data_IF_043876001700
#
_entry.id   IF_043876001700
#
_cell.length_a   1.000
_cell.length_b   1.000
_cell.length_c   1.000
_cell.angle_alpha   90.00
_cell.angle_beta   90.00
_cell.angle_gamma   90.00
#
_symmetry.space_group_name_H-M   'P 1'
#
loop_
_entity.id
_entity.type
_entity.pdbx_description
1 polymer ?
#
# COMPACT_ATOMS: atom_id res chain seq x y z
N UNK A 1 1.51 6.69 8.99
CA UNK A 1 1.49 5.22 8.98
C UNK A 1 0.43 4.26 9.38
N UNK A 2 -0.22 3.26 8.69
CA UNK A 2 -1.57 2.62 8.96
C UNK A 2 -1.76 2.37 10.32
N UNK A 3 -2.71 2.66 11.08
CA UNK A 3 -2.74 2.47 12.48
C UNK A 3 -3.33 0.91 12.38
N UNK A 4 -2.32 0.15 13.34
CA UNK A 4 -2.36 -1.86 13.28
C UNK A 4 -3.53 -1.77 13.79
N UNK A 5 -4.41 -1.16 14.51
CA UNK A 5 -5.45 -1.85 15.09
C UNK A 5 -6.70 -1.84 14.42
N UNK A 6 -6.81 -1.38 12.71
CA UNK A 6 -7.73 -1.05 11.83
C UNK A 6 -7.31 -2.13 11.50
N UNK A 7 -5.81 -2.45 10.66
CA UNK A 7 -5.17 -3.72 10.19
C UNK A 7 -6.13 -4.77 10.43
N UNK A 8 -5.68 -5.01 11.58
CA UNK A 8 -5.84 -6.40 12.46
C UNK A 8 -7.59 -6.18 12.90
N UNK A 9 -8.19 -5.25 12.88
CA UNK A 9 -9.79 -5.59 12.98
C UNK A 9 -10.47 -6.33 11.80
N UNK A 10 -9.47 -5.44 10.60
CA UNK A 10 -10.27 -5.85 9.26
C UNK A 10 -10.09 -7.35 8.81
N UNK A 11 -8.78 -7.88 8.91
CA UNK A 11 -8.23 -8.82 8.82
C UNK A 11 -9.08 -10.16 9.49
N UNK A 12 -9.44 -10.04 10.88
CA UNK A 12 -10.71 -10.31 11.63
C UNK A 12 -12.12 -10.91 11.49
N UNK A 13 -12.50 -9.55 10.58
CA UNK A 13 -14.25 -9.19 10.41
C UNK A 13 -13.94 -10.36 8.98
N UNK A 14 -12.64 -10.87 8.53
CA UNK A 14 -12.69 -11.69 7.88
C UNK A 14 -12.04 -13.10 7.67
N UNK A 15 -12.21 -13.24 8.90
CA UNK A 15 -12.01 -14.64 9.61
C UNK A 15 -10.60 -14.69 9.74
N UNK A 16 -9.86 -14.29 9.53
CA UNK A 16 -8.31 -14.36 9.46
C UNK A 16 -7.63 -14.14 10.70
N UNK A 17 -6.02 -14.45 11.09
CA UNK A 17 -5.50 -14.07 11.96
C UNK A 17 -3.99 -13.14 11.15
N UNK A 18 -3.38 -12.80 11.93
CA UNK A 18 -1.98 -12.37 11.45
C UNK A 18 -0.94 -13.16 12.52
N UNK A 19 0.02 -13.15 11.91
CA UNK A 19 1.29 -14.03 12.26
C UNK A 19 2.23 -12.60 13.21
N UNK A 20 3.12 -13.14 13.60
CA UNK A 20 3.92 -12.10 14.57
C UNK A 20 4.51 -11.10 13.60
N UNK A 21 4.55 -11.74 12.12
CA UNK A 21 5.88 -10.92 10.99
C UNK A 21 4.84 -10.18 10.21
N UNK A 22 3.99 -10.53 10.00
CA UNK A 22 2.44 -9.66 8.99
C UNK A 22 3.09 -8.56 9.21
N UNK A 23 2.30 -7.75 10.19
CA UNK A 23 3.02 -6.25 10.78
C UNK A 23 4.38 -5.45 9.65
N UNK A 24 5.06 -6.09 10.42
CA UNK A 24 6.40 -5.75 10.05
C UNK A 24 6.52 -6.03 8.90
N UNK A 25 6.07 -6.82 7.62
CA UNK A 25 6.44 -7.14 6.67
C UNK A 25 5.50 -5.98 5.50
N UNK A 26 4.11 -5.38 6.82
CA UNK A 26 3.04 -4.63 5.42
C UNK A 26 3.59 -3.52 6.02
N UNK A 27 4.01 -2.99 7.19
CA UNK A 27 5.00 -1.56 7.44
C UNK A 27 6.32 -1.57 6.02
N UNK A 28 7.29 -2.48 5.91
CA UNK A 28 8.53 -2.76 4.22
C UNK A 28 7.39 -2.65 2.96
N UNK A 29 5.80 -3.20 2.92
CA UNK A 29 5.90 -3.28 1.54
C UNK A 29 4.96 -1.46 1.46
N UNK A 30 5.00 -1.22 2.32
CA UNK A 30 4.13 0.40 2.13
C UNK A 30 5.46 1.21 1.88
N UNK A 31 6.74 1.33 2.46
CA UNK A 31 7.27 1.82 2.37
C UNK A 31 8.17 1.76 0.82
N UNK A 32 7.86 0.24 0.42
CA UNK A 32 8.46 0.24 -1.18
C UNK A 32 7.55 0.52 -2.15
N UNK A 33 6.09 0.90 -1.68
CA UNK A 33 5.04 1.01 -2.82
C UNK A 33 5.56 2.43 -2.76
N UNK A 34 5.20 3.51 -1.68
CA UNK A 34 6.06 5.01 -1.07
C UNK A 34 7.22 5.33 -2.30
N UNK A 35 7.62 4.75 -1.82
CA UNK A 35 9.36 4.69 -2.42
C UNK A 35 9.33 4.80 -4.70
N UNK A 36 8.46 3.92 -4.34
CA UNK A 36 8.00 3.69 -5.50
C UNK A 36 6.94 4.91 -6.69
N UNK A 37 6.29 5.02 -5.86
CA UNK A 37 4.98 6.34 -6.05
C UNK A 37 5.64 7.49 -6.45
N UNK A 38 7.14 8.02 -5.20
CA UNK A 38 7.99 9.06 -5.45
C UNK A 38 8.72 9.03 -6.50
N UNK A 39 9.37 7.74 -7.35
CA UNK A 39 9.53 7.87 -8.75
C UNK A 39 8.65 8.16 -10.17
N UNK A 40 7.36 8.15 -10.06
CA UNK A 40 5.91 8.39 -10.50
C UNK A 40 5.98 9.93 -10.14
N UNK A 41 6.42 10.15 -9.51
CA UNK A 41 5.44 12.13 -9.35
C UNK A 41 6.75 12.68 -9.32
N UNK A 42 7.81 12.64 -9.27
CA UNK A 42 9.07 13.61 -10.28
C UNK A 42 8.81 14.26 -11.55
N UNK A 43 8.75 15.65 -11.41
CA UNK A 43 9.48 16.67 -10.88
C UNK A 43 8.32 17.32 -9.41
N UNK A 44 7.36 16.73 -9.73
CA UNK A 44 6.02 17.07 -8.97
C UNK A 44 6.57 16.77 -7.16
N UNK A 45 5.96 17.63 -6.33
CA UNK A 45 6.54 17.16 -4.90
C UNK A 45 5.90 16.54 -4.14
N UNK A 46 3.98 16.38 -5.15
CA UNK A 46 3.12 16.09 -4.24
C UNK A 46 2.53 14.48 -4.65
N UNK A 47 2.51 13.72 -4.03
CA UNK A 47 2.34 12.05 -4.66
C UNK A 47 1.00 12.17 -4.52
N UNK A 48 -0.11 11.79 -5.58
CA UNK A 48 -1.48 11.87 -5.44
C UNK A 48 -1.83 10.51 -5.27
N UNK A 49 -2.99 10.51 -4.83
CA UNK A 49 -3.57 8.89 -5.07
C UNK A 49 -3.34 8.14 -6.05
N UNK A 50 -2.93 8.17 -7.56
CA UNK A 50 -2.89 7.41 -8.66
C UNK A 50 -1.22 7.48 -8.89
N UNK A 51 -0.30 8.04 -8.08
CA UNK A 51 1.25 7.23 -8.40
C UNK A 51 1.43 5.87 -7.27
N UNK A 52 0.61 6.37 -5.96
CA UNK A 52 0.23 4.96 -5.24
C UNK A 52 -0.25 4.02 -5.91
N UNK A 53 -1.44 4.31 -6.48
CA UNK A 53 -2.17 3.15 -7.02
C UNK A 53 -1.26 2.70 -8.23
N UNK A 54 -0.61 3.41 -9.32
CA UNK A 54 0.33 3.02 -10.17
C UNK A 54 1.59 1.92 -10.02
N UNK A 55 2.41 2.36 -8.45
CA UNK A 55 3.41 2.18 -7.48
C UNK A 55 2.65 0.36 -6.95
N UNK A 56 1.38 0.37 -6.39
CA UNK A 56 0.81 -0.51 -5.65
C UNK A 56 0.23 -1.87 -6.83
N UNK A 57 0.67 -1.60 -8.22
CA UNK A 57 0.53 -2.02 -9.54
C UNK A 57 -0.94 -2.03 -9.78
N UNK A 58 -1.84 -1.67 -9.49
CA UNK A 58 -3.26 -1.67 -10.19
C UNK A 58 -2.92 -0.51 -11.89
N UNK A 59 -2.69 -0.59 -12.52
CA UNK A 59 -2.72 -0.63 -13.93
C UNK A 59 -3.93 -0.98 -13.96
N UNK A 60 -4.48 0.61 -14.25
CA UNK A 60 -6.08 0.67 -15.18
C UNK A 60 -6.13 -0.04 -16.58
N UNK A 61 -6.69 -1.23 -16.35
CA UNK A 61 -7.02 -2.10 -17.74
C UNK A 61 -7.68 -1.20 -18.26
N UNK A 62 -7.09 -0.17 -19.21
CA UNK A 62 -7.71 0.52 -19.77
C UNK A 62 -7.47 -0.22 -21.24
N UNK A 63 -8.64 -0.62 -21.84
CA UNK A 63 -8.55 -1.37 -23.56
C UNK A 63 -7.84 -2.27 -23.76
N UNK A 64 -7.76 -3.40 -23.37
CA UNK A 64 -7.57 -4.58 -24.63
C UNK A 64 -8.83 -5.66 -24.24
#
# INVERSE_FOLDING_TARGET
MIRKASVRAFVREKGYRLSADALPALEEAIRLILTRAILYTRPAKTIRGKEILMAAGKRERSGL
#
